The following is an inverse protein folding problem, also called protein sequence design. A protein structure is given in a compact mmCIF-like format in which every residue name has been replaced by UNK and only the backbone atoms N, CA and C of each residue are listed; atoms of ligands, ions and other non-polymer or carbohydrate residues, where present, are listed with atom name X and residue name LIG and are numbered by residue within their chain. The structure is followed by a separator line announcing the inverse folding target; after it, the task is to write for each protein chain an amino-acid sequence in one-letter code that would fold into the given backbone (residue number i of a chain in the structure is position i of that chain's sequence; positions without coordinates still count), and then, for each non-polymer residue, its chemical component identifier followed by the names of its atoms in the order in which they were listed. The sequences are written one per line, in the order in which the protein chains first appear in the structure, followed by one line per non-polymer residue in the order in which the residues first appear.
data_IF_208611320978
#
_entry.id   IF_208611320978
#
_cell.length_a   1.000
_cell.length_b   1.000
_cell.length_c   1.000
_cell.angle_alpha   90.00
_cell.angle_beta   90.00
_cell.angle_gamma   90.00
#
_symmetry.space_group_name_H-M   'P 1'
#
loop_
_entity.id
_entity.type
_entity.pdbx_description
1 polymer ?
#
# COMPACT_ATOMS: atom_id res chain seq x y z
N UNK A 1 -24.40 12.31 6.90
CA UNK A 1 -23.07 11.91 7.91
C UNK A 1 -22.65 12.51 9.15
N UNK A 2 -23.23 12.09 10.33
CA UNK A 2 -22.54 13.49 11.67
C UNK A 2 -21.61 13.91 11.53
N UNK A 3 -20.50 13.59 11.48
CA UNK A 3 -18.60 13.19 11.39
C UNK A 3 -18.23 13.87 11.15
N UNK A 4 -18.10 14.33 9.51
CA UNK A 4 -17.61 15.53 9.17
C UNK A 4 -15.91 14.70 8.44
N UNK A 5 -16.02 13.23 8.45
CA UNK A 5 -15.51 12.79 7.36
C UNK A 5 -15.68 12.44 6.38
N UNK A 6 -13.96 12.83 5.44
CA UNK A 6 -13.91 12.70 4.49
C UNK A 6 -13.77 11.46 4.06
N UNK A 7 -14.49 10.81 2.93
CA UNK A 7 -13.95 9.58 2.13
C UNK A 7 -13.88 9.74 0.53
N UNK A 8 -13.15 8.87 0.18
CA UNK A 8 -12.72 8.96 -1.49
C UNK A 8 -13.48 8.02 -2.39
N UNK A 9 -14.24 8.46 -3.13
CA UNK A 9 -14.79 7.87 -3.93
C UNK A 9 -14.22 7.63 -5.36
N UNK A 10 -14.03 6.70 -5.90
CA UNK A 10 -13.28 6.21 -7.18
C UNK A 10 -14.01 6.02 -8.11
N UNK A 11 -14.62 6.75 -8.87
CA UNK A 11 -15.84 6.02 -10.09
C UNK A 11 -15.07 5.96 -11.24
N UNK A 12 -15.75 4.78 -11.73
CA UNK A 12 -15.74 4.09 -13.08
C UNK A 12 -16.30 4.08 -14.24
N UNK A 13 -16.60 4.87 -14.99
CA UNK A 13 -17.58 4.13 -16.11
C UNK A 13 -17.16 2.86 -17.31
N UNK A 14 -18.00 1.79 -17.69
CA UNK A 14 -17.97 1.26 -18.97
C UNK A 14 -19.20 0.86 -19.37
N UNK A 15 -19.04 1.31 -20.77
CA UNK A 15 -20.12 0.95 -22.01
C UNK A 15 -20.39 -0.51 -22.35
N UNK A 16 -21.76 -0.73 -21.91
CA UNK A 16 -22.20 -1.89 -21.80
C UNK A 16 -23.49 -2.66 -23.15
N UNK A 17 -23.32 -3.60 -23.68
CA UNK A 17 -24.64 -3.91 -24.38
C UNK A 17 -26.47 -2.85 -24.08
N UNK A 18 -26.33 -2.83 -22.65
CA UNK A 18 -27.23 -2.30 -22.07
C UNK A 18 -27.11 -0.89 -21.56
N UNK A 19 -26.13 -0.01 -22.23
CA UNK A 19 -26.35 0.91 -21.65
C UNK A 19 -24.83 1.42 -20.88
N UNK A 20 -24.42 2.45 -20.24
CA UNK A 20 -23.39 2.30 -19.53
C UNK A 20 -23.74 1.80 -17.81
N UNK A 21 -22.65 1.20 -17.56
CA UNK A 21 -22.19 0.49 -16.21
C UNK A 21 -21.34 1.65 -15.66
N UNK A 22 -21.91 1.86 -13.90
CA UNK A 22 -21.02 2.76 -13.17
C UNK A 22 -20.56 1.77 -12.38
N UNK A 23 -19.05 2.03 -11.80
CA UNK A 23 -19.03 0.93 -10.60
C UNK A 23 -18.05 2.67 -9.81
N UNK A 24 -18.88 1.99 -8.42
CA UNK A 24 -18.39 3.02 -7.36
C UNK A 24 -17.11 2.42 -6.35
N UNK A 25 -16.00 2.73 -6.55
CA UNK A 25 -15.02 2.30 -4.58
C UNK A 25 -15.20 3.21 -4.10
N UNK A 26 -15.56 2.72 -2.63
CA UNK A 26 -15.50 4.14 -1.51
C UNK A 26 -14.18 3.10 -0.82
N UNK A 27 -13.41 3.98 -0.42
CA UNK A 27 -12.14 4.17 0.21
C UNK A 27 -12.67 4.82 1.31
N UNK A 28 -12.52 4.05 3.04
CA UNK A 28 -12.61 4.58 4.03
C UNK A 28 -11.31 4.53 4.77
N UNK A 29 -11.08 5.42 5.00
CA UNK A 29 -9.45 5.87 5.51
C UNK A 29 -9.49 4.23 7.50
N UNK A 30 -10.82 4.69 7.64
CA UNK A 30 -10.57 3.93 8.95
C UNK A 30 -10.55 2.35 9.02
N UNK A 31 -10.93 1.99 7.31
CA UNK A 31 -11.10 0.13 7.32
C UNK A 31 -9.13 -0.01 7.34
N UNK A 32 -9.02 0.93 6.75
CA UNK A 32 -7.18 0.50 6.36
C UNK A 32 -6.41 0.59 7.52
N UNK A 33 -6.99 1.12 9.01
CA UNK A 33 -5.79 1.33 10.03
C UNK A 33 -6.15 0.81 10.96
N UNK A 34 -6.35 -0.56 11.28
CA UNK A 34 -6.78 -1.52 12.14
C UNK A 34 -5.89 -1.95 13.13
N UNK A 35 -6.20 -2.20 14.69
CA UNK A 35 -5.48 -3.02 15.39
C UNK A 35 -5.38 -4.46 15.38
N UNK A 36 -4.49 -5.41 15.56
CA UNK A 36 -3.79 -6.19 14.96
C UNK A 36 -4.79 -7.46 15.37
N UNK A 37 -5.62 -7.41 16.75
CA UNK A 37 -6.54 -8.29 17.03
C UNK A 37 -7.65 -7.60 16.18
N UNK A 38 -8.38 -6.75 15.49
CA UNK A 38 -9.13 -6.39 15.18
C UNK A 38 -9.09 -6.90 13.65
N UNK A 39 -7.72 -7.09 13.18
CA UNK A 39 -7.16 -8.27 11.86
C UNK A 39 -7.46 -9.74 12.09
N UNK A 40 -7.79 -10.01 13.30
CA UNK A 40 -7.78 -11.44 13.81
C UNK A 40 -6.44 -12.14 13.91
N UNK A 41 -5.48 -11.68 14.41
CA UNK A 41 -4.18 -12.16 14.65
C UNK A 41 -4.29 -12.52 16.23
N UNK A 42 -3.85 -13.52 17.06
CA UNK A 42 -3.80 -13.89 18.03
C UNK A 42 -2.86 -13.04 18.70
N UNK A 43 -2.85 -12.55 20.22
CA UNK A 43 -2.00 -12.29 21.19
C UNK A 43 -0.14 -13.10 20.66
N UNK A 44 -0.27 -14.04 20.22
CA UNK A 44 1.33 -14.70 19.82
C UNK A 44 2.01 -14.10 18.68
N UNK A 45 0.63 -14.39 17.69
CA UNK A 45 0.99 -13.88 16.25
C UNK A 45 1.18 -11.99 16.43
N UNK A 46 0.36 -11.34 17.00
CA UNK A 46 0.54 -10.03 17.14
C UNK A 46 2.04 -9.69 17.60
N UNK A 47 2.47 -10.16 18.39
CA UNK A 47 3.68 -9.95 19.18
C UNK A 47 4.94 -11.08 18.49
N UNK A 48 4.73 -12.12 17.76
CA UNK A 48 6.02 -12.49 16.52
C UNK A 48 6.39 -11.24 15.12
N UNK A 49 4.98 -10.97 14.64
CA UNK A 49 4.93 -10.35 13.83
C UNK A 49 5.59 -8.63 13.77
N UNK A 50 5.17 -8.15 15.31
CA UNK A 50 5.44 -7.01 15.82
C UNK A 50 7.00 -6.98 16.09
N UNK A 51 7.72 -8.29 16.46
CA UNK A 51 8.97 -8.42 16.95
C UNK A 51 9.82 -8.68 15.43
N UNK A 52 9.23 -9.43 14.69
CA UNK A 52 9.82 -9.40 13.22
C UNK A 52 9.72 -8.27 12.58
N UNK A 53 8.88 -7.21 11.96
CA UNK A 53 8.64 -5.95 11.59
C UNK A 53 9.52 -4.73 12.28
N UNK A 54 9.55 -4.83 13.68
CA UNK A 54 10.27 -3.96 14.45
C UNK A 54 12.17 -4.33 14.29
N UNK A 55 12.76 -4.81 13.46
CA UNK A 55 13.97 -5.38 13.31
C UNK A 55 14.76 -4.21 12.42
N UNK A 56 15.67 -4.07 12.70
CA UNK A 56 16.47 -2.77 12.40
C UNK A 56 16.67 -2.45 11.06
N UNK A 57 16.61 -4.35 10.32
CA UNK A 57 16.73 -4.54 8.69
C UNK A 57 16.67 -5.85 8.34
N UNK A 58 16.26 -5.99 7.39
CA UNK A 58 15.51 -7.02 6.48
C UNK A 58 14.33 -6.54 5.58
N UNK A 59 13.36 -8.18 5.22
CA UNK A 59 12.63 -7.72 4.15
C UNK A 59 11.43 -9.11 4.75
N UNK A 60 10.29 -8.00 4.82
CA UNK A 60 8.92 -8.72 5.15
C UNK A 60 7.93 -9.10 4.01
N UNK A 61 7.46 -10.18 3.48
CA UNK A 61 6.84 -10.14 2.44
C UNK A 61 5.61 -10.78 2.96
N UNK A 62 4.67 -10.05 2.45
CA UNK A 62 3.27 -10.01 2.80
C UNK A 62 2.58 -10.93 1.19
N UNK A 63 2.37 -12.04 1.83
CA UNK A 63 1.60 -12.54 0.35
C UNK A 63 -0.33 -13.18 0.48
N UNK A 64 -0.94 -13.71 -0.37
CA UNK A 64 -1.92 -13.90 -0.43
C UNK A 64 -2.96 -13.34 -1.63
N UNK A 65 -3.84 -13.89 -2.04
CA UNK A 65 -5.19 -13.43 -2.51
C UNK A 65 -5.46 -12.18 -2.45
N UNK A 66 -5.99 -11.41 -3.45
CA UNK A 66 -7.16 -10.28 -3.48
C UNK A 66 -7.81 -10.10 -2.34
N UNK A 67 -8.02 -8.91 -2.01
CA UNK A 67 -9.06 -8.98 -0.81
C UNK A 67 -8.75 -9.63 0.67
N UNK A 68 -7.03 -10.71 1.10
CA UNK A 68 -6.53 -11.27 1.73
C UNK A 68 -6.56 -10.07 3.14
N UNK A 69 -6.65 -8.94 3.03
CA UNK A 69 -6.11 -7.85 3.84
C UNK A 69 -4.64 -7.40 4.31
N UNK A 70 -3.89 -7.52 2.76
CA UNK A 70 -2.35 -7.66 2.57
C UNK A 70 -2.09 -6.33 2.77
N UNK A 71 -2.90 -5.15 2.40
CA UNK A 71 -2.89 -3.64 2.43
C UNK A 71 -3.03 -3.26 3.52
N UNK A 72 -4.02 -3.48 4.40
CA UNK A 72 -4.79 -3.44 5.75
C UNK A 72 -3.10 -3.87 6.90
N UNK A 73 -3.22 -5.24 6.48
CA UNK A 73 -1.94 -5.69 7.56
C UNK A 73 -0.75 -4.55 7.68
N UNK A 74 0.30 -4.12 5.95
CA UNK A 74 0.82 -3.06 5.85
C UNK A 74 1.06 -2.01 6.57
N UNK A 75 -0.70 -1.40 6.03
CA UNK A 75 -0.54 -0.07 7.15
C UNK A 75 -0.73 -0.40 8.24
N UNK A 76 -1.36 -1.16 8.83
CA UNK A 76 -1.18 -0.99 10.55
C UNK A 76 0.30 -1.44 10.81
N UNK A 77 0.90 -1.66 10.36
CA UNK A 77 2.29 -2.18 10.65
C UNK A 77 3.20 -0.74 10.45
N UNK A 78 2.97 -0.25 9.50
CA UNK A 78 3.50 0.70 8.72
C UNK A 78 3.74 1.89 9.87
N UNK A 79 1.86 2.27 10.10
CA UNK A 79 1.73 3.55 11.26
C UNK A 79 2.17 3.10 12.94
N UNK A 80 2.01 1.86 12.87
CA UNK A 80 3.43 1.37 14.38
C UNK A 80 4.45 1.93 14.63
N UNK A 81 5.08 1.44 13.39
CA UNK A 81 6.08 2.05 13.32
C UNK A 81 6.74 3.46 12.68
N UNK A 82 5.44 4.34 12.84
CA UNK A 82 5.70 5.46 11.96
C UNK A 82 5.95 6.60 13.57
N UNK A 83 7.40 6.93 13.59
CA UNK A 83 7.34 7.35 14.82
C UNK A 83 7.57 8.83 14.58
N UNK A 84 8.37 9.93 15.29
CA UNK A 84 9.26 10.69 15.26
C UNK A 84 10.27 10.82 14.97
N UNK A 85 10.42 10.76 13.38
CA UNK A 85 11.91 10.28 13.56
C UNK A 85 12.33 9.54 12.48
N UNK A 86 11.35 8.38 12.02
CA UNK A 86 11.52 7.43 11.07
C UNK A 86 10.86 7.88 10.58
N UNK A 87 11.79 7.87 8.99
CA UNK A 87 11.06 8.04 7.36
C UNK A 87 10.53 6.98 7.23
N UNK A 88 9.13 6.86 6.48
CA UNK A 88 8.32 5.58 6.17
C UNK A 88 8.12 6.36 4.55
N UNK A 89 8.92 5.22 4.02
CA UNK A 89 8.37 5.22 2.18
C UNK A 89 7.34 4.59 1.92
N UNK A 90 6.75 4.76 0.80
CA UNK A 90 6.10 3.56 -0.07
C UNK A 90 5.99 4.03 -1.31
N UNK A 91 6.03 3.28 -2.22
CA UNK A 91 5.51 2.69 -3.39
C UNK A 91 4.23 1.77 -4.31
N UNK A 92 3.34 2.78 -4.43
CA UNK A 92 2.42 1.94 -4.78
C UNK A 92 1.55 2.19 -6.31
N UNK A 93 0.48 1.65 -6.42
CA UNK A 93 0.05 1.19 -7.68
C UNK A 93 -1.65 0.66 -7.74
N UNK A 94 -2.78 1.34 -7.50
CA UNK A 94 -1.90 3.49 -6.93
C UNK A 94 -1.92 2.96 -5.35
N UNK A 95 -2.04 4.90 -5.26
CA UNK A 95 -2.16 4.70 -3.25
C UNK A 95 -3.52 4.39 -3.01
N UNK A 96 -3.57 3.56 -1.81
CA UNK A 96 -4.87 3.04 -1.57
C UNK A 96 -5.15 3.92 -0.57
N UNK A 97 -4.69 4.45 0.45
CA UNK A 97 -5.24 5.64 1.58
C UNK A 97 -3.76 6.36 1.27
N UNK A 98 -4.07 7.57 1.74
CA UNK A 98 -3.55 8.88 2.30
C UNK A 98 -3.00 8.87 3.11
N UNK A 99 -1.91 8.73 3.97
CA UNK A 99 -1.27 8.90 5.59
C UNK A 99 0.11 9.54 5.34
N UNK A 100 -0.40 10.92 6.07
CA UNK A 100 0.11 12.05 6.04
C UNK A 100 1.76 11.80 6.94
N UNK A 101 1.63 10.69 7.90
CA UNK A 101 2.35 10.35 8.23
C UNK A 101 3.78 9.80 7.57
N UNK A 102 3.52 9.39 6.11
CA UNK A 102 3.98 8.20 5.00
C UNK A 102 4.48 9.55 3.79
N UNK A 103 6.01 9.07 3.18
CA UNK A 103 6.26 9.86 2.03
C UNK A 103 5.51 8.98 0.75
N UNK A 104 4.40 8.68 0.60
CA UNK A 104 3.99 8.09 -0.35
C UNK A 104 4.22 8.56 -1.92
N UNK A 105 4.89 7.55 -2.74
CA UNK A 105 5.38 7.63 -4.21
C UNK A 105 4.03 6.73 -4.73
N UNK A 106 3.20 7.77 -6.20
CA UNK A 106 2.17 6.40 -6.59
C UNK A 106 2.72 6.18 -8.21
N UNK A 107 2.99 5.03 -8.71
CA UNK A 107 3.78 4.61 -10.03
C UNK A 107 2.88 4.72 -10.70
N UNK A 108 3.20 5.75 -12.16
CA UNK A 108 2.00 6.66 -12.92
C UNK A 108 3.36 6.45 -14.11
N UNK A 109 2.98 5.13 -14.93
CA UNK A 109 3.72 4.19 -16.00
C UNK A 109 3.49 4.97 -17.22
N UNK A 110 2.27 5.94 -17.41
CA UNK A 110 2.49 7.17 -18.46
C UNK A 110 3.55 8.20 -18.91
N UNK A 111 4.29 8.60 -17.57
CA UNK A 111 5.11 9.66 -16.96
C UNK A 111 6.73 9.20 -17.09
N UNK A 112 6.70 7.67 -17.14
CA UNK A 112 7.65 7.03 -17.22
C UNK A 112 8.19 6.79 -15.50
N UNK A 113 7.32 6.93 -15.27
CA UNK A 113 7.67 6.19 -13.00
C UNK A 113 7.22 5.11 -12.91
N UNK A 114 7.73 3.63 -13.20
CA UNK A 114 7.75 2.58 -12.90
C UNK A 114 8.47 2.48 -11.29
N UNK A 115 7.95 1.14 -11.02
CA UNK A 115 8.33 0.57 -10.01
C UNK A 115 9.96 0.89 -9.78
N UNK A 116 10.81 0.69 -10.73
CA UNK A 116 12.52 0.26 -10.16
C UNK A 116 13.02 1.71 -10.47
N UNK A 117 12.11 2.80 -11.17
CA UNK A 117 12.73 4.14 -11.22
C UNK A 117 11.79 4.88 -9.54
N UNK A 118 10.44 4.41 -9.55
CA UNK A 118 10.13 5.08 -8.23
C UNK A 118 10.94 4.24 -6.57
N UNK A 119 11.65 2.97 -6.51
CA UNK A 119 12.41 2.69 -5.58
C UNK A 119 13.93 3.37 -5.84
N UNK A 120 14.32 3.97 -7.04
CA UNK A 120 15.75 4.28 -7.06
C UNK A 120 15.05 5.95 -6.36
N UNK A 121 14.22 6.54 -6.65
CA UNK A 121 14.09 8.01 -6.13
C UNK A 121 13.51 8.12 -4.72
N UNK A 122 12.85 7.21 -3.88
CA UNK A 122 13.00 6.19 -2.95
C UNK A 122 14.03 6.24 -2.48
N UNK A 123 15.17 5.59 -2.69
CA UNK A 123 16.16 5.26 -1.67
C UNK A 123 17.02 6.54 -1.70
N UNK A 124 16.65 7.61 -2.27
CA UNK A 124 17.55 8.99 -2.04
C UNK A 124 16.68 10.11 -1.84
N UNK A 125 15.80 10.10 -0.75
CA UNK A 125 15.29 10.26 0.01
C UNK A 125 15.64 9.67 1.59
N UNK A 126 16.66 8.71 1.68
CA UNK A 126 17.28 8.16 3.25
C UNK A 126 15.85 7.62 3.79
N UNK A 127 15.23 6.57 3.39
CA UNK A 127 14.30 6.39 4.19
C UNK A 127 14.82 5.22 4.81
N UNK A 128 13.69 4.94 6.12
CA UNK A 128 14.26 4.13 7.36
C UNK A 128 13.64 2.79 7.27
N UNK A 129 12.01 2.85 6.26
CA UNK A 129 11.16 2.00 6.10
C UNK A 129 10.90 2.29 4.28
N UNK A 130 10.97 0.91 3.96
CA UNK A 130 10.09 1.26 2.61
C UNK A 130 9.14 0.03 2.10
N UNK A 131 8.03 0.58 1.69
CA UNK A 131 7.10 -0.30 1.56
C UNK A 131 6.85 -0.38 -0.26
N UNK A 132 7.02 -1.27 -0.91
CA UNK A 132 6.21 -1.72 -2.08
C UNK A 132 5.04 -2.37 -2.35
N UNK A 133 3.99 -1.51 -2.45
CA UNK A 133 2.47 -2.25 -2.37
C UNK A 133 2.31 -3.17 -2.98
N UNK A 134 3.01 -3.78 -4.01
CA UNK A 134 2.84 -5.15 -5.22
C UNK A 134 4.26 -5.29 -5.81
N UNK A 135 4.30 -6.46 -5.39
CA UNK A 135 5.06 -7.11 -6.62
C UNK A 135 5.00 -8.27 -7.67
N UNK A 136 4.73 -7.94 -8.74
CA UNK A 136 4.56 -9.19 -10.08
C UNK A 136 5.21 -9.16 -10.54
N UNK A 137 5.35 -10.49 -11.26
CA UNK A 137 6.63 -11.31 -12.00
C UNK A 137 6.89 -10.73 -13.78
N UNK A 138 5.08 -10.31 -13.75
CA UNK A 138 4.59 -9.67 -14.94
C UNK A 138 5.54 -8.44 -15.52
N UNK A 139 5.94 -7.46 -14.70
CA UNK A 139 6.63 -6.49 -15.16
C UNK A 139 8.26 -6.65 -14.93
N UNK A 140 8.98 -8.25 -14.92
CA UNK A 140 10.08 -8.32 -15.37
C UNK A 140 10.42 -9.05 -16.91
N UNK A 141 8.83 -9.26 -17.32
CA UNK A 141 8.79 -10.15 -18.70
C UNK A 141 8.77 -8.55 -19.60
N UNK A 142 8.16 -8.08 -19.34
CA UNK A 142 8.15 -6.53 -20.77
C UNK A 142 9.80 -6.06 -20.64
N UNK A 143 10.42 -6.25 -19.72
CA UNK A 143 11.85 -5.32 -19.47
C UNK A 143 12.82 -6.42 -20.40
N UNK A 144 12.55 -7.50 -20.31
CA UNK A 144 13.53 -8.81 -20.82
C UNK A 144 13.22 -9.13 -22.57
N UNK A 145 12.09 -8.31 -23.43
CA UNK A 145 11.21 -8.77 -24.10
C UNK A 145 11.68 -7.14 -25.09
N UNK A 146 12.44 -6.63 -24.69
CA UNK A 146 12.79 -4.75 -25.34
C UNK A 146 14.42 -4.86 -26.04
N UNK A 147 15.11 -5.88 -25.76
CA UNK A 147 16.49 -6.05 -26.17
C UNK A 147 16.57 -7.43 -27.34
#
# INVERSE_FOLDING_TARGET
MPDGQEVELRLSTLPTAFGEKLVMRIFDPEVLVRDFADLGFSEDDSARWQQMAGRPNGIVLVTGPTGSGKTTTLYSTLKQLATPGVNVCTLEDPIEMIEPAFNQVQVVSDIGVGFAEGIRALMRQDPDIIMVGEIRSEEHTSELQSH
#
